data_IF_306060150717
#
_entry.id   IF_306060150717
#
_cell.length_a   1.000
_cell.length_b   1.000
_cell.length_c   1.000
_cell.angle_alpha   90.00
_cell.angle_beta   90.00
_cell.angle_gamma   90.00
#
_symmetry.space_group_name_H-M   'P 1'
#
loop_
_entity.id
_entity.type
_entity.pdbx_description
1 polymer ?
#
# COMPACT_ATOMS: atom_id res chain seq x y z
N UNK A 1 6.84 16.51 5.39
CA UNK A 1 7.69 15.44 4.17
C UNK A 1 6.60 14.31 4.53
N UNK A 2 5.61 13.99 3.68
CA UNK A 2 5.38 12.91 3.04
C UNK A 2 6.01 11.76 2.85
N UNK A 3 6.31 10.66 3.88
CA UNK A 3 7.17 9.73 3.74
C UNK A 3 6.30 8.73 2.45
N UNK A 4 6.77 8.98 1.33
CA UNK A 4 6.09 8.17 0.08
C UNK A 4 6.52 6.68 0.26
N UNK A 5 7.52 6.11 1.26
CA UNK A 5 8.23 5.01 1.49
C UNK A 5 7.68 4.14 1.16
N UNK A 6 7.81 3.26 -0.19
CA UNK A 6 7.04 2.08 -0.64
C UNK A 6 7.34 0.91 0.58
N UNK A 7 6.26 0.15 1.49
CA UNK A 7 6.62 -1.06 2.39
C UNK A 7 7.86 -1.36 1.99
N UNK A 8 8.49 -1.93 3.24
CA UNK A 8 9.78 -2.61 3.48
C UNK A 8 9.73 -3.98 2.96
N UNK A 9 8.49 -4.56 2.96
CA UNK A 9 8.48 -5.99 2.67
C UNK A 9 7.88 -6.11 1.29
N UNK A 10 7.28 -4.88 0.66
CA UNK A 10 7.13 -5.03 -0.66
C UNK A 10 8.38 -4.99 -1.53
N UNK A 11 9.37 -4.37 -1.10
CA UNK A 11 10.70 -4.09 -1.66
C UNK A 11 11.58 -5.18 -1.59
N UNK A 12 11.00 -6.27 -0.52
CA UNK A 12 12.29 -7.27 -0.33
C UNK A 12 11.68 -8.41 -1.46
N UNK A 13 10.08 -8.31 -1.27
CA UNK A 13 9.78 -9.38 -2.19
C UNK A 13 9.82 -9.48 -3.76
N UNK A 14 10.13 -7.88 -3.87
CA UNK A 14 10.52 -7.53 -5.20
C UNK A 14 12.05 -7.41 -6.23
N UNK A 15 12.21 -7.05 -4.62
CA UNK A 15 14.10 -7.93 -5.08
C UNK A 15 14.23 -9.40 -4.47
N UNK A 16 13.50 -9.85 -3.90
CA UNK A 16 13.32 -11.15 -4.37
C UNK A 16 13.00 -12.07 -5.66
N UNK A 17 12.02 -11.62 -6.47
CA UNK A 17 11.31 -11.68 -7.38
C UNK A 17 12.20 -11.62 -8.63
N UNK A 18 13.13 -10.11 -8.88
CA UNK A 18 14.30 -10.54 -9.88
C UNK A 18 15.41 -11.03 -9.66
N UNK A 19 15.24 -12.40 -8.47
CA UNK A 19 16.23 -13.20 -8.39
C UNK A 19 16.08 -14.58 -9.37
N UNK A 20 13.98 -14.40 -9.49
CA UNK A 20 14.07 -15.94 -9.69
C UNK A 20 13.47 -16.48 -10.91
N UNK A 21 13.86 -17.35 -11.80
CA UNK A 21 13.48 -17.59 -12.93
C UNK A 21 12.15 -17.13 -13.33
N UNK A 22 11.56 -17.01 -14.58
CA UNK A 22 10.51 -16.05 -14.85
C UNK A 22 9.44 -17.53 -14.91
N UNK A 23 8.25 -17.49 -14.26
CA UNK A 23 7.21 -18.63 -14.36
C UNK A 23 7.62 -19.92 -13.33
N UNK A 24 8.65 -20.00 -13.20
CA UNK A 24 9.11 -20.49 -12.07
C UNK A 24 8.06 -20.80 -10.78
N UNK A 25 7.49 -21.99 -10.18
CA UNK A 25 7.39 -22.33 -9.08
C UNK A 25 7.34 -21.40 -7.69
N UNK A 26 8.28 -21.05 -7.50
CA UNK A 26 8.47 -19.46 -6.55
C UNK A 26 8.57 -18.63 -7.07
N UNK A 27 8.72 -18.21 -8.37
CA UNK A 27 8.39 -16.86 -9.29
C UNK A 27 6.51 -16.25 -8.97
N UNK A 28 5.93 -17.74 -9.08
CA UNK A 28 4.75 -17.73 -9.18
C UNK A 28 4.00 -17.52 -7.74
N UNK A 29 4.77 -18.23 -6.97
CA UNK A 29 4.69 -18.28 -5.56
C UNK A 29 4.60 -16.31 -4.92
N UNK A 30 5.30 -15.61 -5.17
CA UNK A 30 5.69 -14.81 -4.88
C UNK A 30 5.35 -13.75 -5.21
N UNK A 31 4.60 -13.67 -6.93
CA UNK A 31 4.20 -12.98 -7.56
C UNK A 31 2.47 -12.56 -6.93
N UNK A 32 1.84 -13.75 -6.37
CA UNK A 32 0.51 -13.57 -5.38
C UNK A 32 1.04 -13.11 -4.73
N UNK A 33 2.04 -13.53 -3.51
CA UNK A 33 2.16 -12.76 -2.41
C UNK A 33 2.42 -11.23 -2.43
N UNK A 34 2.89 -10.87 -3.36
CA UNK A 34 3.23 -9.26 -4.12
C UNK A 34 1.74 -8.65 -3.91
N UNK A 35 1.04 -9.08 -4.78
CA UNK A 35 0.03 -8.72 -5.51
C UNK A 35 -0.99 -8.85 -3.75
N UNK A 36 -1.15 -9.28 -2.74
CA UNK A 36 -1.64 -9.20 -1.57
C UNK A 36 -1.40 -8.36 -1.20
N UNK A 37 0.33 -7.87 -0.82
CA UNK A 37 0.85 -7.05 -0.35
C UNK A 37 0.12 -5.82 -0.91
N UNK A 38 0.13 -4.92 -2.10
CA UNK A 38 0.07 -4.13 -2.86
C UNK A 38 -1.18 -3.99 -2.78
N UNK A 39 -2.68 -4.84 -2.91
CA UNK A 39 -3.87 -4.25 -2.53
C UNK A 39 -4.10 -4.54 -0.86
N UNK A 40 -3.26 -4.74 -0.31
CA UNK A 40 -3.31 -4.01 1.51
C UNK A 40 -3.00 -3.27 1.38
N UNK A 41 -2.02 -2.67 1.02
CA UNK A 41 -1.59 -1.49 1.19
C UNK A 41 -2.42 -0.09 0.46
N UNK A 42 -2.50 -0.48 -0.79
CA UNK A 42 -3.32 0.33 -1.12
C UNK A 42 -5.07 0.54 -0.45
N UNK A 43 -5.28 -0.65 -0.06
CA UNK A 43 -6.61 -0.40 0.77
C UNK A 43 -6.41 0.53 1.60
N UNK A 44 -5.49 0.30 2.79
CA UNK A 44 -4.93 0.94 3.57
C UNK A 44 -5.21 2.64 3.49
N UNK A 45 -4.23 2.67 2.01
CA UNK A 45 -4.26 4.39 1.83
C UNK A 45 -5.34 4.62 1.14
N UNK A 46 -6.38 3.88 1.04
CA UNK A 46 -7.14 4.47 0.91
C UNK A 46 -8.49 4.77 2.04
N UNK A 47 -8.62 4.23 2.95
CA UNK A 47 -9.27 4.20 4.08
C UNK A 47 -8.31 5.65 4.92
N UNK A 48 -7.55 5.66 5.06
CA UNK A 48 -6.77 6.86 5.47
C UNK A 48 -6.96 7.94 4.76
N UNK A 49 -7.07 8.09 3.49
CA UNK A 49 -7.67 9.21 2.98
C UNK A 49 -9.23 9.66 3.24
N UNK A 50 -10.06 8.66 3.04
CA UNK A 50 -11.52 8.94 3.48
C UNK A 50 -11.52 9.37 5.25
N UNK A 51 -10.72 9.25 5.92
CA UNK A 51 -11.08 9.59 7.43
C UNK A 51 -10.34 11.01 7.40
N UNK A 52 -9.27 11.23 6.34
CA UNK A 52 -8.65 12.56 6.41
C UNK A 52 -10.25 13.47 5.80
N UNK A 53 -10.51 13.35 4.82
CA UNK A 53 -11.96 13.81 4.25
C UNK A 53 -12.99 14.04 5.07
N UNK A 54 -13.18 12.99 6.29
CA UNK A 54 -14.12 13.81 7.21
C UNK A 54 -13.62 14.48 8.12
N UNK A 55 -12.08 14.13 8.60
CA UNK A 55 -11.78 15.20 9.64
C UNK A 55 -11.67 16.67 9.04
N UNK A 56 -11.37 16.35 7.81
CA UNK A 56 -11.77 18.05 7.68
C UNK A 56 -12.98 18.86 7.22
N UNK A 57 -13.72 17.90 7.21
CA UNK A 57 -14.85 18.73 6.87
C UNK A 57 -15.55 19.12 8.48
N UNK A 58 -15.55 17.57 9.62
CA UNK A 58 -15.89 18.32 10.83
C UNK A 58 -15.35 19.45 11.42
N UNK A 59 -13.93 20.23 11.10
CA UNK A 59 -13.12 20.85 11.16
C UNK A 59 -13.67 22.40 10.55
N UNK A 60 -13.72 22.10 9.00
CA UNK A 60 -14.87 23.24 8.45
C UNK A 60 -16.28 23.77 9.64
N UNK A 61 -17.34 22.62 9.81
CA UNK A 61 -18.34 22.80 9.94
C UNK A 61 -17.89 23.30 11.54
N UNK A 62 -17.29 22.87 12.37
CA UNK A 62 -17.26 24.21 13.56
C UNK A 62 -16.17 25.22 13.61
N UNK A 63 -15.61 25.43 12.55
CA UNK A 63 -14.97 26.91 12.18
C UNK A 63 -15.98 28.05 11.59
N UNK A 64 -17.32 27.32 11.26
CA UNK A 64 -18.08 27.88 10.23
C UNK A 64 -19.47 28.67 11.62
N UNK A 65 -19.41 27.79 12.56
CA UNK A 65 -20.82 27.48 13.55
C UNK A 65 -20.10 28.25 15.33
#
# INVERSE_FOLDING_TARGET
MQNNSIPSDIIKIQKKLSTLEKDSRNYKKYTKILAKHIKTYTMKQRVNSHIKTIETIEKIEKENS
#
